data_IF_894045980028
#
_entry.id   IF_894045980028
#
_cell.length_a   1.000
_cell.length_b   1.000
_cell.length_c   1.000
_cell.angle_alpha   90.00
_cell.angle_beta   90.00
_cell.angle_gamma   90.00
#
_symmetry.space_group_name_H-M   'P 1'
#
loop_
_entity.id
_entity.type
_entity.pdbx_description
1 polymer ?
#
# COMPACT_ATOMS: atom_id res chain seq x y z
N UNK A 1 23.32 -69.87 27.76
CA UNK A 1 21.99 -68.61 28.35
C UNK A 1 22.25 -67.96 26.90
N UNK A 2 21.23 -67.73 26.23
CA UNK A 2 21.78 -66.78 24.45
C UNK A 2 21.36 -65.19 25.35
N UNK A 3 21.44 -64.45 23.99
CA UNK A 3 22.00 -62.82 24.39
C UNK A 3 20.32 -62.29 23.93
N UNK A 4 19.69 -61.25 24.54
CA UNK A 4 18.46 -61.11 24.45
C UNK A 4 17.95 -60.05 23.66
N UNK A 5 17.14 -60.41 22.83
CA UNK A 5 16.76 -59.71 21.75
C UNK A 5 14.90 -58.61 21.89
N UNK A 6 15.20 -57.53 21.32
CA UNK A 6 14.31 -56.75 21.86
C UNK A 6 13.37 -56.91 20.09
N UNK A 7 12.04 -57.14 20.65
CA UNK A 7 10.95 -57.41 19.27
C UNK A 7 9.65 -56.58 19.18
N UNK A 8 9.40 -55.95 18.35
CA UNK A 8 8.06 -55.49 18.94
C UNK A 8 7.28 -55.10 17.04
N UNK A 9 6.04 -55.41 17.26
CA UNK A 9 4.79 -55.79 16.38
C UNK A 9 4.77 -53.97 15.49
N UNK A 10 4.74 -53.77 14.53
CA UNK A 10 4.79 -52.36 13.67
C UNK A 10 2.96 -52.27 13.87
N UNK A 11 2.41 -51.02 14.21
CA UNK A 11 0.94 -50.68 14.05
C UNK A 11 0.68 -50.86 12.75
N UNK A 12 -1.21 -51.36 13.11
CA UNK A 12 -1.53 -51.46 11.67
C UNK A 12 -1.40 -50.48 10.77
N UNK A 13 -1.71 -49.34 11.07
CA UNK A 13 -1.48 -47.65 10.76
C UNK A 13 -0.26 -47.28 9.94
N UNK A 14 0.39 -47.99 10.75
CA UNK A 14 1.99 -47.71 10.17
C UNK A 14 3.10 -48.51 8.93
N UNK A 15 2.07 -49.34 9.09
CA UNK A 15 2.95 -50.20 8.13
C UNK A 15 3.29 -50.80 6.56
N UNK A 16 2.78 -49.25 6.07
CA UNK A 16 3.14 -48.85 4.84
C UNK A 16 4.47 -48.15 4.74
N UNK A 17 4.93 -47.48 5.62
CA UNK A 17 6.23 -47.04 6.23
C UNK A 17 7.37 -48.26 6.49
N UNK A 18 6.87 -49.37 6.42
CA UNK A 18 8.19 -50.34 6.72
C UNK A 18 7.98 -51.35 5.72
N UNK A 19 8.66 -52.13 5.53
CA UNK A 19 9.38 -52.97 4.57
C UNK A 19 9.04 -54.34 5.57
N UNK A 20 8.64 -54.28 6.87
CA UNK A 20 8.97 -55.80 8.21
C UNK A 20 7.73 -55.54 8.66
N UNK A 21 7.31 -56.39 9.05
CA UNK A 21 6.48 -56.66 10.11
C UNK A 21 6.14 -56.48 11.85
N UNK A 22 7.62 -56.93 11.81
CA UNK A 22 8.32 -56.46 13.53
C UNK A 22 9.78 -55.79 13.11
N UNK A 23 9.57 -55.22 14.22
CA UNK A 23 11.15 -54.34 14.28
C UNK A 23 11.88 -55.62 15.30
N UNK A 24 13.24 -55.90 14.98
CA UNK A 24 13.60 -56.91 15.90
C UNK A 24 15.57 -56.51 15.96
N UNK A 25 15.64 -56.16 17.32
CA UNK A 25 17.01 -55.62 17.48
C UNK A 25 17.20 -56.58 18.61
N UNK A 26 19.13 -56.79 18.23
CA UNK A 26 19.54 -57.53 19.57
C UNK A 26 20.00 -56.67 20.69
N UNK A 27 20.01 -57.05 21.91
CA UNK A 27 20.54 -56.51 22.87
C UNK A 27 21.67 -55.88 23.37
N UNK A 28 22.07 -57.09 22.92
CA UNK A 28 23.86 -57.38 22.81
C UNK A 28 24.37 -57.39 24.32
N UNK A 29 23.07 -58.50 25.33
CA UNK A 29 23.64 -58.49 26.48
C UNK A 29 22.65 -59.70 27.02
N UNK A 30 23.86 -60.48 27.63
CA UNK A 30 22.81 -61.77 28.61
C UNK A 30 22.19 -61.30 29.80
N UNK A 31 22.58 -60.21 30.37
CA UNK A 31 21.78 -59.83 32.05
C UNK A 31 20.11 -59.22 31.42
N UNK A 32 18.89 -59.65 32.34
CA UNK A 32 17.99 -59.28 32.38
C UNK A 32 17.83 -58.15 32.73
N UNK A 33 18.19 -57.91 33.53
CA UNK A 33 17.84 -55.91 34.32
C UNK A 33 17.86 -55.07 33.42
N UNK A 34 19.83 -55.25 32.75
CA UNK A 34 19.99 -54.41 31.54
C UNK A 34 19.56 -54.25 30.10
N UNK A 35 18.64 -56.24 30.05
CA UNK A 35 17.43 -55.95 28.96
C UNK A 35 16.65 -55.34 28.80
N UNK A 36 16.25 -55.59 30.16
CA UNK A 36 14.59 -54.83 30.43
C UNK A 36 14.81 -53.07 29.92
N UNK A 37 15.96 -52.71 30.92
CA UNK A 37 16.08 -51.33 30.79
C UNK A 37 16.51 -50.78 28.96
N UNK A 38 17.03 -51.15 28.70
CA UNK A 38 17.35 -51.16 27.10
C UNK A 38 16.06 -51.20 26.33
N UNK A 39 15.41 -52.63 26.42
CA UNK A 39 14.11 -52.74 25.58
C UNK A 39 13.08 -51.62 25.91
N UNK A 40 13.24 -50.78 27.54
CA UNK A 40 12.13 -50.10 27.99
C UNK A 40 12.65 -48.79 27.03
N UNK A 41 13.80 -48.01 26.48
CA UNK A 41 14.50 -47.29 26.22
C UNK A 41 14.37 -47.37 24.54
N UNK A 42 14.02 -48.64 24.11
CA UNK A 42 14.18 -48.55 22.52
C UNK A 42 12.68 -48.57 22.35
N UNK A 43 11.59 -48.77 23.19
CA UNK A 43 10.01 -48.54 23.40
C UNK A 43 9.53 -47.14 23.36
N UNK A 44 10.49 -46.44 24.27
CA UNK A 44 10.17 -44.98 24.58
C UNK A 44 10.40 -44.32 22.74
N UNK A 45 11.56 -44.35 22.22
CA UNK A 45 11.65 -43.99 20.93
C UNK A 45 11.07 -44.34 19.91
N UNK A 46 10.89 -45.78 19.95
CA UNK A 46 9.40 -46.05 18.95
C UNK A 46 8.15 -45.60 19.02
N UNK A 47 7.66 -44.73 20.19
CA UNK A 47 6.57 -44.43 20.59
C UNK A 47 6.61 -42.93 20.11
N UNK A 48 7.56 -42.61 20.31
CA UNK A 48 7.69 -40.84 19.65
C UNK A 48 7.93 -40.74 18.32
N UNK A 49 8.65 -42.12 17.88
CA UNK A 49 9.21 -41.86 16.31
C UNK A 49 7.30 -42.43 15.44
N UNK A 50 6.70 -43.15 16.63
CA UNK A 50 5.13 -43.42 15.77
C UNK A 50 4.16 -42.33 15.83
N UNK A 51 4.33 -41.31 17.06
CA UNK A 51 3.77 -40.42 17.12
C UNK A 51 3.71 -39.21 16.29
N UNK A 52 5.10 -39.30 15.78
CA UNK A 52 5.58 -37.72 14.97
C UNK A 52 5.03 -38.47 13.36
N UNK A 53 4.88 -39.58 13.24
CA UNK A 53 4.82 -40.36 12.50
C UNK A 53 3.12 -40.36 11.66
N UNK A 54 2.52 -40.51 12.82
CA UNK A 54 1.02 -40.62 12.78
C UNK A 54 0.75 -38.73 12.78
N UNK A 55 1.17 -38.01 13.28
CA UNK A 55 1.22 -36.16 13.05
C UNK A 55 1.34 -35.48 11.48
N UNK A 56 2.57 -36.70 11.21
CA UNK A 56 2.61 -36.23 9.72
C UNK A 56 1.53 -36.45 8.85
N UNK A 57 1.75 -37.81 9.13
CA UNK A 57 0.36 -38.29 8.25
C UNK A 57 -0.80 -37.37 8.49
N UNK A 58 -1.22 -37.06 9.24
CA UNK A 58 -2.45 -36.69 9.84
C UNK A 58 -2.45 -35.28 9.06
N UNK A 59 -1.59 -34.40 9.11
CA UNK A 59 -1.00 -32.86 8.44
C UNK A 59 -0.89 -33.46 6.87
N UNK A 60 -0.44 -33.83 6.40
CA UNK A 60 -0.65 -34.43 5.32
C UNK A 60 -2.19 -34.66 4.87
N UNK A 61 -2.53 -35.50 5.26
CA UNK A 61 -3.96 -35.99 4.58
C UNK A 61 -4.73 -34.73 4.28
N UNK A 62 -5.26 -33.92 6.21
CA UNK A 62 -5.43 -32.56 5.79
C UNK A 62 -5.03 -31.73 4.64
N UNK A 63 -4.26 -31.54 4.42
CA UNK A 63 -3.44 -31.14 3.20
C UNK A 63 -4.63 -31.57 2.04
N UNK A 64 -4.18 -32.58 1.64
CA UNK A 64 -4.30 -33.23 0.24
C UNK A 64 -5.97 -33.33 0.34
N UNK A 65 -7.00 -33.33 1.45
CA UNK A 65 -8.15 -32.50 1.61
C UNK A 65 -8.42 -31.53 0.69
N UNK A 66 -7.65 -30.34 1.24
CA UNK A 66 -7.45 -28.85 0.90
C UNK A 66 -7.30 -28.60 -0.29
N UNK A 67 -6.57 -29.71 -1.03
CA UNK A 67 -6.00 -29.68 -2.46
C UNK A 67 -6.62 -30.14 -3.08
N UNK A 68 -8.28 -30.94 -2.83
CA UNK A 68 -9.52 -30.93 -3.78
C UNK A 68 -10.83 -30.29 -3.82
N UNK A 69 -10.54 -28.72 -2.88
CA UNK A 69 -11.68 -28.17 -3.34
C UNK A 69 -10.94 -26.71 -4.18
N UNK A 70 -11.97 -26.81 -5.07
CA UNK A 70 -11.97 -25.81 -6.20
C UNK A 70 -12.51 -24.30 -5.47
N UNK A 71 -11.45 -23.56 -5.53
CA UNK A 71 -11.51 -22.28 -5.02
C UNK A 71 -11.31 -21.12 -6.39
N UNK A 72 -12.81 -20.87 -6.63
CA UNK A 72 -12.93 -19.40 -7.19
C UNK A 72 -12.55 -18.32 -7.06
N UNK A 73 -11.60 -17.15 -8.14
CA UNK A 73 -10.88 -16.16 -8.38
C UNK A 73 -11.84 -15.27 -7.51
N UNK A 74 -12.99 -15.00 -7.40
CA UNK A 74 -14.24 -14.41 -7.14
C UNK A 74 -14.22 -14.36 -4.99
N UNK A 75 -14.20 -15.83 -5.29
CA UNK A 75 -13.78 -16.61 -3.92
C UNK A 75 -13.01 -15.84 -2.64
N UNK A 76 -11.94 -16.05 -3.99
CA UNK A 76 -10.31 -15.61 -3.14
C UNK A 76 -10.43 -14.03 -2.86
N UNK A 77 -10.81 -13.21 -3.96
CA UNK A 77 -11.26 -11.73 -4.22
C UNK A 77 -12.13 -11.28 -2.61
N UNK A 78 -13.22 -11.98 -2.09
CA UNK A 78 -13.38 -11.86 -0.88
C UNK A 78 -13.08 -12.51 0.44
N UNK A 79 -12.23 -13.24 0.20
CA UNK A 79 -11.47 -13.88 1.35
C UNK A 79 -9.64 -12.91 1.55
N UNK A 80 -9.38 -12.17 0.40
CA UNK A 80 -8.60 -11.06 0.67
C UNK A 80 -9.10 -9.93 0.83
N UNK A 81 -9.76 -9.59 0.58
CA UNK A 81 -10.49 -8.56 1.67
C UNK A 81 -10.88 -8.16 3.15
N UNK A 82 -11.16 -9.47 3.25
CA UNK A 82 -11.72 -9.89 4.62
C UNK A 82 -10.50 -9.55 5.36
N UNK A 83 -9.45 -10.35 4.81
CA UNK A 83 -7.85 -10.72 5.97
C UNK A 83 -7.27 -9.32 5.40
N UNK A 84 -7.46 -8.56 4.47
CA UNK A 84 -6.38 -7.45 4.08
C UNK A 84 -7.04 -6.11 4.59
N UNK A 85 -8.65 -5.95 4.16
CA UNK A 85 -9.03 -4.63 4.22
C UNK A 85 -9.54 -3.41 5.38
N UNK A 86 -9.71 -4.35 6.66
CA UNK A 86 -10.43 -3.68 7.68
C UNK A 86 -9.69 -2.37 8.15
N UNK A 87 -8.36 -2.35 7.74
CA UNK A 87 -7.53 -0.99 8.46
C UNK A 87 -7.17 -0.30 7.06
N UNK A 88 -7.72 -0.91 5.74
CA UNK A 88 -7.44 -0.09 4.89
C UNK A 88 -8.26 0.63 4.11
N UNK A 89 -7.78 1.79 3.13
CA UNK A 89 -9.01 2.67 2.38
C UNK A 89 -9.65 2.33 1.14
N UNK A 90 -10.94 2.89 1.56
CA UNK A 90 -11.72 2.33 0.26
C UNK A 90 -11.15 2.29 -1.03
N UNK A 91 -10.27 3.22 -1.33
CA UNK A 91 -9.18 3.16 -2.20
C UNK A 91 -8.63 1.90 -2.82
N UNK A 92 -8.23 1.51 -1.81
CA UNK A 92 -7.54 -0.21 -1.76
C UNK A 92 -8.97 -1.35 -2.43
N UNK A 93 -9.73 -1.05 -1.59
CA UNK A 93 -11.18 -2.21 -2.24
C UNK A 93 -11.52 -1.93 -3.40
N UNK A 94 -11.59 -0.64 -3.60
CA UNK A 94 -11.97 -0.09 -4.81
C UNK A 94 -10.94 -0.75 -6.50
N UNK A 95 -9.65 -0.84 -5.76
CA UNK A 95 -8.66 -1.11 -7.07
C UNK A 95 -8.68 -2.50 -6.82
N UNK A 96 -8.91 -3.36 -5.60
CA UNK A 96 -9.05 -5.00 -5.40
C UNK A 96 -10.23 -5.18 -6.46
N UNK A 97 -11.59 -4.86 -6.43
CA UNK A 97 -12.97 -4.72 -7.55
C UNK A 97 -12.68 -4.58 -8.99
N UNK A 98 -11.62 -3.37 -9.21
CA UNK A 98 -11.76 -3.13 -10.52
C UNK A 98 -10.49 -3.90 -11.31
N UNK A 99 -9.25 -5.01 -10.58
CA UNK A 99 -8.58 -5.61 -11.29
C UNK A 99 -9.33 -6.73 -11.67
N UNK A 100 -10.15 -7.60 -10.33
CA UNK A 100 -11.46 -8.55 -10.41
C UNK A 100 -12.07 -8.28 -11.97
N UNK A 101 -13.01 -7.11 -11.66
CA UNK A 101 -13.45 -6.87 -12.86
C UNK A 101 -13.05 -7.14 -14.41
N UNK A 102 -11.82 -6.78 -14.45
CA UNK A 102 -10.93 -6.75 -16.03
C UNK A 102 -10.34 -8.00 -15.78
N UNK A 103 -10.11 -8.84 -14.66
CA UNK A 103 -9.52 -10.71 -15.19
C UNK A 103 -11.01 -11.36 -15.50
N UNK A 104 -12.20 -10.99 -14.73
CA UNK A 104 -13.29 -11.75 -14.87
C UNK A 104 -13.53 -11.50 -16.26
N UNK A 105 -13.81 -10.38 -17.15
CA UNK A 105 -14.11 -9.49 -17.85
C UNK A 105 -13.16 -10.46 -19.13
N UNK A 106 -11.84 -10.32 -19.15
CA UNK A 106 -11.16 -11.11 -19.92
C UNK A 106 -11.07 -12.33 -20.50
N UNK A 107 -10.83 -13.54 -19.62
CA UNK A 107 -10.80 -14.52 -19.17
C UNK A 107 -12.01 -15.39 -18.40
N UNK A 108 -12.49 -14.88 -18.03
CA UNK A 108 -14.00 -15.49 -16.83
C UNK A 108 -13.71 -15.54 -15.25
N UNK A 109 -14.25 -15.80 -15.03
CA UNK A 109 -14.21 -16.10 -13.18
C UNK A 109 -13.90 -17.54 -13.01
N UNK A 110 -12.51 -18.34 -12.79
CA UNK A 110 -11.91 -19.75 -12.82
C UNK A 110 -11.67 -20.11 -11.80
N UNK A 111 -11.76 -21.12 -11.43
CA UNK A 111 -10.47 -21.99 -10.44
C UNK A 111 -9.37 -21.62 -10.67
N UNK A 112 -8.73 -21.14 -9.49
CA UNK A 112 -7.52 -20.58 -9.55
C UNK A 112 -6.44 -21.89 -10.39
N UNK A 113 -6.60 -22.88 -10.06
CA UNK A 113 -5.53 -24.10 -10.60
C UNK A 113 -6.21 -23.88 -12.01
N UNK A 114 -6.93 -23.40 -12.80
CA UNK A 114 -7.44 -23.36 -14.01
C UNK A 114 -6.79 -22.59 -14.37
N UNK A 115 -6.60 -21.23 -14.17
CA UNK A 115 -5.52 -19.99 -14.82
C UNK A 115 -4.43 -20.78 -15.49
N UNK A 116 -4.37 -20.67 -16.69
CA UNK A 116 -2.85 -20.58 -17.71
C UNK A 116 -2.01 -19.51 -17.98
N UNK A 117 -0.54 -20.08 -18.31
CA UNK A 117 -0.13 -18.77 -18.59
C UNK A 117 -0.61 -18.02 -19.98
N UNK A 118 -1.42 -18.77 -21.07
CA UNK A 118 -2.25 -18.29 -21.77
C UNK A 118 -2.90 -17.12 -21.27
N UNK A 119 -4.09 -17.55 -20.27
CA UNK A 119 -5.44 -16.34 -19.76
C UNK A 119 -4.10 -15.53 -19.34
N UNK A 120 -2.85 -15.49 -18.94
CA UNK A 120 -2.27 -14.00 -18.02
C UNK A 120 -1.75 -13.29 -19.26
N UNK A 121 -1.76 -14.27 -20.40
CA UNK A 121 -0.99 -13.16 -21.67
C UNK A 121 -2.51 -12.50 -22.00
N UNK A 122 -3.43 -13.59 -22.40
CA UNK A 122 -4.80 -12.95 -23.19
C UNK A 122 -5.13 -11.86 -21.73
N UNK A 123 -5.32 -11.30 -20.80
CA UNK A 123 -5.43 -10.66 -20.02
C UNK A 123 -4.83 -9.57 -19.94
N UNK A 124 -3.47 -9.38 -19.68
CA UNK A 124 -2.53 -8.40 -20.48
C UNK A 124 -2.79 -7.91 -21.83
N UNK A 125 -3.01 -8.79 -22.68
CA UNK A 125 -3.77 -7.96 -24.38
C UNK A 125 -5.12 -7.51 -24.21
N UNK A 126 -5.89 -7.62 -23.39
CA UNK A 126 -7.57 -7.02 -22.85
C UNK A 126 -6.80 -6.01 -22.45
N UNK A 127 -6.08 -5.46 -21.12
CA UNK A 127 -5.59 -4.50 -20.90
C UNK A 127 -5.00 -3.50 -21.67
N UNK A 128 -4.50 -3.90 -22.39
CA UNK A 128 -3.40 -2.86 -23.44
C UNK A 128 -4.63 -2.55 -24.76
N UNK A 129 -5.81 -3.66 -25.18
CA UNK A 129 -6.55 -3.11 -26.22
C UNK A 129 -7.32 -1.95 -25.38
N UNK A 130 -7.47 -2.15 -24.10
CA UNK A 130 -8.66 -1.33 -23.18
C UNK A 130 -7.71 0.28 -23.34
N UNK A 131 -6.84 0.81 -23.44
CA UNK A 131 -5.58 1.21 -24.10
C UNK A 131 -5.22 2.37 -22.46
N UNK A 132 -5.01 1.29 -21.47
CA UNK A 132 -4.77 1.78 -20.53
C UNK A 132 -2.76 1.81 -20.49
N UNK A 133 -2.75 3.19 -19.78
CA UNK A 133 -1.46 3.30 -19.30
C UNK A 133 -0.83 2.44 -19.02
N UNK A 134 0.62 1.84 -18.75
CA UNK A 134 1.59 1.16 -18.80
C UNK A 134 1.53 0.76 -17.08
N UNK A 135 1.58 1.95 -16.37
CA UNK A 135 1.51 2.24 -14.90
C UNK A 135 0.16 1.89 -14.38
N UNK A 136 -1.17 2.11 -14.73
CA UNK A 136 -2.19 1.25 -14.86
C UNK A 136 -2.49 0.12 -15.07
N UNK A 137 -1.93 -0.68 -16.07
CA UNK A 137 -1.47 -2.16 -16.10
C UNK A 137 -0.75 -2.72 -15.19
N UNK A 138 0.81 -1.89 -14.46
CA UNK A 138 1.27 -2.55 -13.56
C UNK A 138 0.39 -2.68 -11.86
N UNK A 139 -0.19 -1.57 -11.92
CA UNK A 139 -1.04 -1.80 -10.57
C UNK A 139 -2.18 -2.73 -10.58
N UNK A 140 -2.48 -3.16 -12.05
CA UNK A 140 -3.88 -3.58 -12.06
C UNK A 140 -3.26 -5.14 -11.94
N UNK A 141 -2.18 -5.33 -12.63
CA UNK A 141 -1.25 -6.81 -12.21
C UNK A 141 -1.08 -6.98 -11.34
N UNK A 142 -0.13 -6.13 -10.15
CA UNK A 142 0.16 -6.44 -9.08
C UNK A 142 -0.96 -6.87 -8.17
N UNK A 143 -1.93 -5.66 -8.09
CA UNK A 143 -2.97 -6.08 -7.35
C UNK A 143 -3.70 -7.61 -7.09
N UNK A 144 -3.66 -8.38 -8.77
CA UNK A 144 -4.08 -9.57 -8.99
C UNK A 144 -2.99 -10.76 -8.82
N UNK A 145 -1.91 -10.14 -8.35
CA UNK A 145 -0.89 -10.98 -8.22
C UNK A 145 -1.01 -11.08 -6.58
N UNK A 146 -1.47 -9.94 -6.09
CA UNK A 146 -1.36 -10.11 -4.76
C UNK A 146 -2.53 -10.82 -3.84
N UNK A 147 -3.35 -10.80 -4.92
CA UNK A 147 -4.22 -11.79 -4.46
C UNK A 147 -4.34 -13.16 -4.06
N UNK A 148 -4.14 -13.22 -5.95
CA UNK A 148 -3.18 -14.77 -6.31
C UNK A 148 -2.54 -15.47 -5.39
N UNK A 149 -1.59 -14.75 -4.73
CA UNK A 149 -0.38 -15.07 -3.77
C UNK A 149 -1.16 -15.36 -2.57
N UNK A 150 -2.11 -14.66 -2.04
CA UNK A 150 -2.62 -14.93 -0.90
C UNK A 150 -3.62 -16.26 -0.28
N UNK A 151 -4.35 -16.29 -1.97
CA UNK A 151 -4.78 -17.50 -1.51
C UNK A 151 -3.65 -18.69 -1.94
N UNK A 152 -3.08 -19.15 -2.69
CA UNK A 152 -1.67 -19.71 -2.59
C UNK A 152 -1.20 -20.39 -1.56
N UNK A 153 -0.71 -19.10 -0.74
CA UNK A 153 -0.79 -19.13 1.20
C UNK A 153 -1.47 -19.98 1.55
N UNK A 154 -2.94 -19.64 1.79
CA UNK A 154 -3.76 -19.04 2.61
C UNK A 154 -4.46 -20.91 2.91
N UNK A 155 -4.92 -21.61 1.28
CA UNK A 155 -5.27 -22.64 1.15
C UNK A 155 -3.95 -23.18 0.51
N UNK A 156 -2.82 -23.27 0.96
CA UNK A 156 -1.85 -24.42 0.55
C UNK A 156 -1.96 -24.99 -0.63
N UNK A 157 -1.93 -24.02 -1.53
CA UNK A 157 -2.05 -24.64 -3.32
C UNK A 157 -0.98 -24.73 -3.73
N UNK A 158 -0.51 -25.80 -4.68
CA UNK A 158 0.69 -26.22 -5.47
C UNK A 158 0.50 -25.76 -7.03
N UNK A 159 0.38 -24.39 -6.90
CA UNK A 159 0.44 -24.00 -8.34
C UNK A 159 1.35 -22.75 -8.37
N UNK A 160 1.81 -22.66 -9.27
CA UNK A 160 2.53 -21.32 -9.78
C UNK A 160 1.79 -20.31 -10.29
N UNK A 161 1.91 -18.74 -9.24
CA UNK A 161 1.19 -17.71 -9.95
C UNK A 161 1.64 -17.21 -11.67
N UNK A 162 0.55 -17.42 -12.47
CA UNK A 162 0.43 -17.46 -14.08
C UNK A 162 0.84 -16.19 -14.07
N UNK A 163 0.31 -14.76 -13.09
CA UNK A 163 0.26 -13.41 -13.59
C UNK A 163 1.78 -13.01 -12.99
N UNK A 164 3.12 -13.59 -12.59
CA UNK A 164 3.94 -13.10 -12.79
C UNK A 164 5.18 -13.45 -13.57
N UNK A 165 5.69 -12.44 -13.48
CA UNK A 165 6.38 -11.64 -15.25
C UNK A 165 6.01 -11.82 -16.50
N UNK A 166 4.56 -11.12 -16.38
CA UNK A 166 4.09 -10.83 -17.21
C UNK A 166 4.97 -9.60 -18.05
N UNK A 167 5.18 -9.58 -19.33
CA UNK A 167 5.97 -8.59 -20.25
C UNK A 167 4.64 -7.56 -21.17
N UNK A 168 5.07 -6.23 -21.33
CA UNK A 168 3.94 -4.90 -21.30
C UNK A 168 5.22 -3.90 -21.14
N UNK A 169 4.58 -2.71 -22.13
CA UNK A 169 5.28 -1.67 -22.33
C UNK A 169 4.98 -0.65 -20.76
N UNK A 170 5.58 -0.53 -19.90
CA UNK A 170 5.38 0.20 -18.67
C UNK A 170 5.34 1.99 -18.79
N UNK A 171 6.33 1.85 -19.10
CA UNK A 171 6.05 3.63 -19.65
C UNK A 171 4.85 4.02 -20.71
N UNK A 172 4.50 3.28 -21.65
CA UNK A 172 3.46 3.48 -22.83
C UNK A 172 2.22 4.21 -21.88
N UNK A 173 2.34 5.59 -22.34
CA UNK A 173 0.47 6.45 -22.08
C UNK A 173 1.10 7.18 -20.48
N UNK A 174 2.31 6.80 -20.40
CA UNK A 174 2.55 7.58 -18.59
C UNK A 174 2.97 8.86 -19.44
N UNK A 175 1.79 9.91 -18.36
CA UNK A 175 2.24 11.51 -18.67
C UNK A 175 3.57 11.73 -17.91
N UNK A 176 4.29 12.07 -17.86
CA UNK A 176 5.03 13.35 -17.62
C UNK A 176 4.72 14.74 -16.71
N UNK A 177 4.45 14.57 -15.39
CA UNK A 177 3.99 15.83 -14.59
C UNK A 177 4.94 17.11 -14.41
N UNK A 178 4.83 18.07 -15.29
CA UNK A 178 5.83 19.09 -15.80
C UNK A 178 5.51 19.71 -14.09
N UNK A 179 6.97 20.52 -14.32
CA UNK A 179 6.83 21.90 -13.00
C UNK A 179 5.87 22.69 -13.69
N UNK A 180 4.98 23.94 -13.32
CA UNK A 180 4.80 24.64 -13.78
C UNK A 180 5.91 26.00 -13.51
N UNK A 181 6.28 26.74 -14.86
CA UNK A 181 7.28 27.56 -14.66
C UNK A 181 6.57 28.99 -14.02
N UNK A 182 7.66 29.47 -13.56
CA UNK A 182 7.57 30.32 -12.20
C UNK A 182 6.48 31.88 -12.44
N UNK A 183 6.88 31.97 -14.03
CA UNK A 183 5.67 33.26 -14.48
C UNK A 183 4.63 32.82 -14.60
N UNK A 184 4.25 31.48 -14.48
CA UNK A 184 3.16 31.00 -15.16
C UNK A 184 2.21 31.15 -14.07
N UNK A 185 3.34 30.51 -12.16
CA UNK A 185 2.55 30.74 -11.35
C UNK A 185 2.53 32.23 -10.61
N UNK A 186 3.20 33.00 -11.18
CA UNK A 186 2.55 34.40 -10.43
C UNK A 186 1.19 34.37 -11.14
N UNK A 187 1.34 34.52 -12.61
CA UNK A 187 0.11 34.99 -13.44
C UNK A 187 -1.06 34.38 -13.06
N UNK A 188 -0.80 32.92 -12.53
CA UNK A 188 -2.03 32.17 -11.77
C UNK A 188 -2.74 32.72 -10.63
N UNK A 189 -1.29 33.43 -9.96
CA UNK A 189 -1.31 33.96 -8.30
C UNK A 189 -2.43 34.92 -8.16
N UNK A 190 -1.67 36.05 -9.31
CA UNK A 190 -2.55 37.38 -9.83
C UNK A 190 -3.88 36.89 -10.51
N UNK A 191 -4.17 35.83 -10.83
CA UNK A 191 -5.75 36.18 -10.91
C UNK A 191 -6.15 34.96 -9.87
N UNK A 192 -5.76 34.68 -9.07
CA UNK A 192 -6.30 33.69 -7.98
C UNK A 192 -6.80 35.16 -6.73
N UNK A 193 -6.25 36.28 -6.49
CA UNK A 193 -6.56 37.79 -6.25
C UNK A 193 -7.81 37.93 -6.44
N UNK A 194 -7.59 38.41 -7.94
CA UNK A 194 -8.18 39.07 -8.65
C UNK A 194 -9.99 38.36 -8.34
N UNK A 195 -10.19 37.20 -8.71
CA UNK A 195 -11.23 36.28 -8.49
C UNK A 195 -11.76 36.12 -7.38
N UNK A 196 -10.71 35.85 -6.35
CA UNK A 196 -10.99 36.01 -4.76
C UNK A 196 -12.67 35.07 -4.32
N UNK A 197 -12.31 34.05 -4.90
CA UNK A 197 -12.97 32.86 -4.49
C UNK A 197 -12.37 31.75 -3.48
N UNK A 198 -13.51 30.75 -2.97
CA UNK A 198 -12.49 29.51 -2.49
C UNK A 198 -11.96 28.84 -3.27
N UNK A 199 -12.03 28.62 -4.31
CA UNK A 199 -11.45 27.99 -5.70
C UNK A 199 -10.01 28.61 -6.02
N UNK A 200 -10.28 29.98 -5.47
CA UNK A 200 -8.83 30.31 -6.38
C UNK A 200 -7.98 30.18 -4.81
N UNK A 201 -8.39 30.60 -3.66
CA UNK A 201 -7.86 30.39 -2.37
C UNK A 201 -6.88 28.89 -2.13
N UNK A 202 -7.93 28.04 -2.59
CA UNK A 202 -7.13 26.38 -2.96
C UNK A 202 -6.10 26.64 -3.20
N UNK A 203 -5.78 27.42 -4.65
CA UNK A 203 -5.14 27.25 -5.88
C UNK A 203 -3.72 28.13 -5.02
N UNK A 204 -3.79 29.14 -4.50
CA UNK A 204 -3.06 30.06 -3.93
C UNK A 204 -2.24 29.28 -2.56
N UNK A 205 -2.77 28.44 -2.00
CA UNK A 205 -2.66 27.68 -0.75
C UNK A 205 -1.98 27.54 -1.20
N UNK A 206 -2.45 26.09 -2.00
CA UNK A 206 -0.80 24.86 -2.58
C UNK A 206 -0.25 25.59 -3.47
N UNK A 207 -0.05 26.82 -3.94
CA UNK A 207 1.11 27.04 -5.00
C UNK A 207 2.57 27.78 -4.28
N UNK A 208 2.43 28.00 -3.05
CA UNK A 208 3.46 28.63 -2.15
C UNK A 208 3.55 27.91 -0.96
N UNK A 209 2.51 26.44 -0.57
CA UNK A 209 2.90 25.30 0.43
C UNK A 209 3.79 23.95 0.16
N UNK A 210 3.23 24.09 -1.20
CA UNK A 210 3.97 22.73 -2.30
C UNK A 210 2.85 21.29 -1.61
N UNK A 211 1.95 21.96 -0.47
CA UNK A 211 0.93 20.60 0.43
C UNK A 211 -0.01 19.61 -0.78
N UNK A 212 -0.35 17.90 -0.98
CA UNK A 212 -0.97 17.66 -1.75
C UNK A 212 -2.52 17.85 -1.43
N UNK A 213 -3.12 17.91 -2.87
CA UNK A 213 -4.22 18.89 -3.03
C UNK A 213 -5.28 18.36 -1.88
N UNK A 214 -5.34 16.89 -1.62
CA UNK A 214 -6.50 16.24 -0.40
C UNK A 214 -5.43 17.18 0.90
N UNK A 215 -4.36 16.77 1.38
CA UNK A 215 -4.30 17.90 2.57
C UNK A 215 -5.16 19.01 2.83
N UNK A 216 -4.90 20.12 1.32
CA UNK A 216 -5.49 21.63 1.86
C UNK A 216 -6.98 21.09 1.36
N UNK A 217 -7.63 20.87 0.40
CA UNK A 217 -9.10 20.18 0.41
C UNK A 217 -9.50 20.18 1.83
N UNK A 218 -9.00 19.00 2.79
CA UNK A 218 -9.30 18.78 4.22
C UNK A 218 -8.73 19.44 5.13
N UNK A 219 -8.45 20.47 5.38
CA UNK A 219 -8.21 21.62 6.17
C UNK A 219 -9.47 21.80 6.84
N UNK A 220 -9.44 21.94 8.10
CA UNK A 220 -10.04 22.70 9.14
C UNK A 220 -9.73 24.24 9.04
N UNK A 221 -10.19 24.78 9.54
CA UNK A 221 -10.05 26.33 9.92
C UNK A 221 -8.98 26.55 10.83
N UNK A 222 -9.34 26.04 12.19
CA UNK A 222 -8.50 25.90 13.03
C UNK A 222 -7.06 25.38 13.04
N UNK A 223 -6.92 24.43 11.59
CA UNK A 223 -5.49 23.65 11.15
C UNK A 223 -4.94 25.22 10.92
N UNK A 224 -5.14 26.42 10.38
CA UNK A 224 -4.46 27.65 9.93
C UNK A 224 -4.61 28.50 11.27
N UNK A 225 -2.56 28.70 11.58
CA UNK A 225 -2.63 29.43 12.73
C UNK A 225 -2.02 30.55 12.49
N UNK A 226 -2.78 31.64 12.07
CA UNK A 226 -2.68 33.05 11.64
C UNK A 226 -2.00 33.98 12.95
N UNK A 227 -2.29 33.62 14.09
CA UNK A 227 -2.34 34.72 15.58
C UNK A 227 -0.80 33.58 15.92
N UNK A 228 -0.28 32.73 15.67
CA UNK A 228 0.87 32.62 16.18
C UNK A 228 2.23 33.54 15.70
N UNK A 229 3.14 33.38 16.57
CA UNK A 229 4.69 34.30 16.34
C UNK A 229 5.10 33.79 14.68
N UNK A 230 4.93 32.58 13.91
CA UNK A 230 4.67 32.43 12.56
C UNK A 230 3.93 32.02 12.09
N UNK A 231 3.07 32.31 11.48
CA UNK A 231 1.81 32.09 10.18
C UNK A 231 2.12 30.59 9.93
N UNK A 232 1.41 29.68 9.95
CA UNK A 232 1.48 28.13 9.96
C UNK A 232 0.16 27.33 9.21
N UNK A 233 0.40 26.15 8.39
CA UNK A 233 -0.66 25.60 8.42
C UNK A 233 -0.37 24.09 9.21
N UNK A 234 -0.99 23.69 9.77
CA UNK A 234 -0.62 22.33 10.62
C UNK A 234 -1.30 21.46 9.61
N UNK A 235 -0.54 20.17 9.16
CA UNK A 235 -1.08 19.31 8.14
C UNK A 235 -1.13 17.75 9.40
N UNK A 236 -2.71 17.67 9.53
CA UNK A 236 -2.75 16.32 10.89
C UNK A 236 -3.35 15.53 10.08
N UNK A 237 -4.00 14.27 10.65
CA UNK A 237 -5.01 13.32 10.40
C UNK A 237 -5.77 13.71 10.89
N UNK A 238 -7.20 13.66 10.01
CA UNK A 238 -8.55 13.91 10.23
C UNK A 238 -9.67 12.29 10.00
N UNK A 239 -10.46 12.16 10.53
CA UNK A 239 -11.61 11.51 10.15
C UNK A 239 -12.11 11.45 8.92
N UNK A 240 -12.30 12.51 8.21
CA UNK A 240 -12.37 12.68 6.75
C UNK A 240 -11.68 12.38 6.16
N UNK A 241 -10.57 13.15 6.49
CA UNK A 241 -9.10 13.16 5.81
C UNK A 241 -7.68 11.98 6.31
N UNK A 242 -7.84 11.42 6.37
CA UNK A 242 -6.24 10.19 7.20
C UNK A 242 -5.31 10.68 6.16
N UNK A 243 -4.31 10.82 6.98
CA UNK A 243 -2.99 11.09 5.89
C UNK A 243 -2.33 9.77 5.25
N UNK A 244 -1.42 10.30 4.51
CA UNK A 244 -1.12 8.97 3.26
C UNK A 244 -0.24 8.26 4.08
N UNK A 245 0.89 8.83 5.01
CA UNK A 245 1.66 8.20 5.45
C UNK A 245 1.97 9.19 6.67
N UNK A 246 2.32 8.65 8.33
CA UNK A 246 2.88 9.23 9.49
C UNK A 246 3.73 10.13 8.86
N UNK A 247 4.61 10.56 8.50
CA UNK A 247 5.99 11.47 8.24
C UNK A 247 4.81 12.48 7.19
N UNK A 248 3.67 12.29 6.99
CA UNK A 248 3.05 13.33 6.33
C UNK A 248 2.29 14.84 7.21
N UNK A 249 2.73 13.58 8.49
CA UNK A 249 2.11 15.27 9.25
C UNK A 249 3.60 16.33 9.73
N UNK A 250 3.12 17.53 9.82
CA UNK A 250 3.95 18.31 9.97
C UNK A 250 3.34 19.62 10.05
N UNK A 251 3.90 21.25 10.15
CA UNK A 251 3.54 22.16 9.88
C UNK A 251 4.27 23.04 8.78
N UNK A 252 3.84 23.51 8.10
CA UNK A 252 4.49 24.53 7.35
C UNK A 252 4.18 26.20 6.94
N UNK A 253 4.97 27.24 7.25
CA UNK A 253 4.90 28.07 7.16
C UNK A 253 3.85 28.86 6.27
N UNK A 254 3.31 29.54 6.29
CA UNK A 254 2.49 30.45 5.18
C UNK A 254 3.46 31.98 5.04
N UNK A 255 3.64 31.68 3.38
CA UNK A 255 4.32 32.90 2.95
C UNK A 255 3.78 33.24 1.44
N UNK A 256 4.06 34.01 0.82
CA UNK A 256 3.56 34.72 -0.26
C UNK A 256 1.63 34.95 -0.69
N UNK A 257 1.79 33.91 -1.33
CA UNK A 257 0.03 34.18 -1.49
C UNK A 257 -0.55 32.80 -0.86
N UNK A 258 0.24 32.23 -0.13
CA UNK A 258 -0.36 31.30 0.42
C UNK A 258 -0.90 31.84 1.80
N UNK A 259 -0.40 32.97 2.46
CA UNK A 259 -0.96 34.04 3.16
C UNK A 259 -1.98 34.84 3.34
N UNK A 260 -2.07 35.36 2.11
CA UNK A 260 -3.01 35.82 1.68
C UNK A 260 -4.35 34.92 1.57
N UNK A 261 -4.20 33.74 1.20
CA UNK A 261 -5.09 33.11 1.00
C UNK A 261 -5.66 32.36 2.04
N UNK A 262 -4.69 32.37 3.20
CA UNK A 262 -5.22 31.88 4.74
C UNK A 262 -5.87 32.90 5.44
N UNK A 263 -5.76 34.19 5.15
CA UNK A 263 -6.31 35.16 5.83
C UNK A 263 -7.52 35.58 5.32
N UNK A 264 -7.51 34.88 3.76
CA UNK A 264 -9.28 34.90 3.19
C UNK A 264 -9.98 34.14 3.63
N UNK A 265 -10.26 32.91 3.50
CA UNK A 265 -10.12 31.64 4.50
C UNK A 265 -10.61 32.23 5.14
N UNK A 266 -10.06 32.41 6.62
CA UNK A 266 -10.23 33.20 8.23
C UNK A 266 -11.12 33.78 8.18
N UNK A 267 -11.28 34.99 7.45
CA UNK A 267 -11.96 36.27 7.61
C UNK A 267 -13.62 35.74 6.92
N UNK A 268 -13.65 34.83 5.66
CA UNK A 268 -14.54 34.60 5.02
C UNK A 268 -15.34 33.72 5.45
N UNK A 269 -14.55 32.66 5.76
CA UNK A 269 -15.66 31.00 5.56
C UNK A 269 -16.24 31.29 7.24
N UNK A 270 -17.58 30.73 7.45
CA UNK A 270 -18.50 30.27 8.47
C UNK A 270 -18.15 29.36 9.01
N UNK A 271 -17.65 28.16 8.11
CA UNK A 271 -18.06 26.85 8.24
C UNK A 271 -16.62 26.37 8.99
N UNK A 272 -16.10 25.58 9.94
CA UNK A 272 -15.14 24.31 10.31
C UNK A 272 -13.70 24.41 9.38
N UNK A 273 -14.79 24.07 8.11
CA UNK A 273 -13.86 23.61 7.12
C UNK A 273 -13.01 24.67 6.38
N UNK A 274 -11.68 24.71 6.10
CA UNK A 274 -12.06 25.81 5.27
C UNK A 274 -12.10 25.51 4.30
N UNK A 275 -12.67 24.68 3.14
CA UNK A 275 -13.21 24.70 1.98
C UNK A 275 -13.91 23.72 2.19
N UNK A 276 -15.78 23.95 2.22
CA UNK A 276 -16.64 23.51 2.58
C UNK A 276 -16.95 22.82 1.70
N UNK A 277 -17.09 23.67 0.36
CA UNK A 277 -17.74 22.70 -0.98
C UNK A 277 -17.17 21.46 -0.95
N UNK A 278 -15.95 20.81 -0.66
CA UNK A 278 -15.66 19.50 -0.74
C UNK A 278 -15.46 18.65 0.23
N UNK A 279 -16.02 19.38 1.65
CA UNK A 279 -16.20 18.75 2.71
C UNK A 279 -17.34 17.79 3.23
N UNK A 280 -17.41 16.63 3.37
CA UNK A 280 -18.54 16.31 3.98
C UNK A 280 -18.28 15.50 5.73
N UNK A 281 -19.31 15.24 6.61
CA UNK A 281 -18.73 15.22 7.80
C UNK A 281 -17.76 13.72 7.86
N UNK A 282 -17.98 12.87 6.44
CA UNK A 282 -17.20 11.74 6.78
C UNK A 282 -16.02 11.44 5.30
N UNK A 283 -16.15 12.54 4.77
CA UNK A 283 -15.26 12.21 3.96
C UNK A 283 -14.86 14.02 2.91
N UNK A 284 -13.37 14.06 2.74
CA UNK A 284 -13.22 14.93 1.62
C UNK A 284 -12.97 14.51 -0.09
N UNK A 285 -13.51 15.18 -1.08
CA UNK A 285 -14.17 15.00 -2.49
C UNK A 285 -12.63 15.81 -3.42
N UNK A 286 -11.31 15.77 -2.80
CA UNK A 286 -10.33 16.25 -3.23
C UNK A 286 -10.26 15.59 -4.82
N UNK A 287 -10.54 14.68 -5.46
CA UNK A 287 -10.87 14.37 -6.99
C UNK A 287 -11.85 15.05 -7.76
N UNK A 288 -12.60 15.41 -7.09
CA UNK A 288 -13.81 16.56 -7.48
C UNK A 288 -12.94 17.79 -7.74
N UNK A 289 -12.32 18.37 -6.33
CA UNK A 289 -11.50 19.67 -6.46
C UNK A 289 -10.24 19.62 -7.84
N UNK A 290 -9.83 18.37 -7.75
CA UNK A 290 -8.53 18.45 -8.78
C UNK A 290 -9.14 18.43 -9.96
N UNK A 291 -10.20 18.24 -10.26
CA UNK A 291 -11.45 17.79 -11.70
C UNK A 291 -11.06 19.38 -12.60
N UNK A 292 -12.30 20.09 -10.73
CA UNK A 292 -12.29 21.51 -10.92
C UNK A 292 -11.57 22.34 -11.22
N UNK A 293 -10.31 22.22 -10.29
CA UNK A 293 -9.37 23.20 -10.92
C UNK A 293 -8.51 23.04 -11.44
N UNK A 294 -8.19 22.45 -12.36
CA UNK A 294 -7.25 21.85 -14.02
C UNK A 294 -7.80 21.87 -14.50
N UNK A 295 -9.79 21.94 -14.84
CA UNK A 295 -10.52 22.82 -15.55
C UNK A 295 -10.37 24.12 -15.64
N UNK A 296 -10.09 24.44 -14.36
CA UNK A 296 -10.06 26.29 -14.59
C UNK A 296 -8.21 26.48 -14.81
N UNK A 297 -7.41 25.75 -14.43
CA UNK A 297 -6.33 26.42 -15.08
C UNK A 297 -5.88 25.70 -16.61
N UNK A 298 -6.59 24.89 -16.96
CA UNK A 298 -6.94 24.85 -18.42
C UNK A 298 -7.16 26.41 -19.76
N UNK A 299 -8.48 26.71 -19.22
CA UNK A 299 -9.14 28.00 -18.98
C UNK A 299 -8.46 28.98 -19.07
N UNK A 300 -7.23 28.93 -17.96
CA UNK A 300 -6.22 30.28 -18.10
C UNK A 300 -5.18 30.33 -18.76
N UNK A 301 -4.76 28.78 -20.05
CA UNK A 301 -3.53 28.60 -20.55
C UNK A 301 -2.60 27.52 -20.18
N UNK A 302 -3.06 26.81 -19.18
CA UNK A 302 -2.15 25.89 -18.45
C UNK A 302 -2.73 24.56 -18.67
N UNK A 303 -2.63 24.76 -20.42
CA UNK A 303 -3.03 22.88 -20.74
C UNK A 303 -1.73 21.73 -20.51
N UNK A 304 -1.04 21.76 -20.26
CA UNK A 304 0.27 20.60 -19.96
C UNK A 304 0.27 20.24 -18.61
N UNK A 305 -0.47 21.56 -17.69
CA UNK A 305 -0.58 22.07 -16.22
C UNK A 305 -1.28 20.58 -15.27
N UNK A 306 -0.97 20.59 -13.99
CA UNK A 306 -2.32 19.92 -13.34
C UNK A 306 -2.05 20.71 -11.69
N UNK A 307 -3.04 20.87 -11.17
CA UNK A 307 -2.76 21.51 -9.41
C UNK A 307 -1.26 20.54 -8.73
N UNK A 308 -0.93 19.29 -9.34
CA UNK A 308 0.08 18.25 -8.43
C UNK A 308 1.73 19.24 -9.25
N UNK A 309 1.40 19.61 -10.49
CA UNK A 309 2.32 20.57 -11.23
C UNK A 309 3.01 22.14 -10.08
N UNK A 310 1.77 22.25 -9.49
CA UNK A 310 2.26 23.28 -8.59
C UNK A 310 3.30 22.80 -7.19
N UNK A 311 3.27 21.40 -6.85
CA UNK A 311 4.13 20.82 -5.76
C UNK A 311 5.18 20.39 -6.57
N UNK A 312 5.68 20.08 -7.47
CA UNK A 312 6.59 19.95 -8.60
C UNK A 312 7.56 21.23 -8.25
N UNK A 313 6.65 22.67 -8.49
CA UNK A 313 7.63 23.49 -8.51
C UNK A 313 7.85 24.47 -7.36
N UNK A 314 7.03 23.76 -6.74
CA UNK A 314 7.48 24.30 -5.35
C UNK A 314 8.99 23.52 -4.65
N UNK A 315 8.96 22.20 -5.31
CA UNK A 315 9.97 21.54 -4.75
C UNK A 315 11.56 22.27 -5.45
N UNK A 316 11.28 22.36 -6.77
CA UNK A 316 12.58 23.19 -7.60
C UNK A 316 12.98 24.55 -7.14
N UNK A 317 11.85 25.20 -6.88
CA UNK A 317 11.88 26.53 -6.27
C UNK A 317 12.92 26.38 -5.60
N UNK A 318 12.93 25.82 -3.81
CA UNK A 318 13.37 25.47 -2.77
C UNK A 318 14.90 24.98 -3.05
N UNK A 319 14.61 24.17 -4.25
CA UNK A 319 16.36 23.74 -5.02
C UNK A 319 17.33 24.40 -5.79
N UNK A 320 17.03 25.28 -6.27
CA UNK A 320 17.11 26.79 -7.10
C UNK A 320 17.52 27.61 -5.90
N UNK A 321 17.93 27.83 -4.65
CA UNK A 321 18.04 28.39 -3.72
C UNK A 321 18.71 27.37 -3.24
N UNK A 322 19.09 26.46 -3.65
CA UNK A 322 19.79 25.78 -2.70
C UNK A 322 19.66 25.24 -1.16
N UNK A 323 18.05 25.05 -1.06
CA UNK A 323 17.78 24.43 0.35
C UNK A 323 18.54 23.38 0.47
N UNK A 324 18.44 22.95 1.51
CA UNK A 324 19.14 21.80 1.83
C UNK A 324 17.78 20.79 1.59
N UNK A 325 18.07 19.61 1.51
CA UNK A 325 17.52 18.40 0.80
C UNK A 325 16.45 17.90 2.08
N UNK A 326 16.52 18.08 3.45
CA UNK A 326 16.50 17.52 4.26
C UNK A 326 15.10 18.54 4.75
N UNK A 327 15.65 19.74 4.44
CA UNK A 327 14.19 20.94 4.96
C UNK A 327 13.23 20.83 4.03
N UNK A 328 13.57 20.81 2.66
CA UNK A 328 12.80 20.48 1.27
C UNK A 328 11.94 19.03 1.81
N UNK A 329 12.30 18.26 1.85
CA UNK A 329 11.68 17.06 2.02
C UNK A 329 10.30 17.09 3.52
N UNK A 330 11.12 17.91 4.32
CA UNK A 330 10.19 18.33 5.73
C UNK A 330 8.99 18.94 5.38
N UNK A 331 9.42 19.97 4.95
CA UNK A 331 7.89 21.01 4.09
C UNK A 331 7.21 20.58 3.01
N UNK A 332 7.86 19.46 2.58
CA UNK A 332 7.05 19.02 1.35
C UNK A 332 6.47 17.62 2.13
N UNK A 333 6.45 17.22 3.18
CA UNK A 333 5.99 16.01 3.85
C UNK A 333 6.43 14.65 2.72
N UNK A 334 7.88 14.46 2.39
CA UNK A 334 8.62 13.63 1.62
C UNK A 334 9.04 12.64 2.35
N UNK A 335 9.16 11.46 1.94
CA UNK A 335 9.80 10.15 2.91
C UNK A 335 11.11 10.20 2.95
N UNK A 336 11.71 10.34 4.14
CA UNK A 336 13.01 9.95 4.88
C UNK A 336 13.84 9.13 4.03
N UNK A 337 15.11 9.59 3.20
CA UNK A 337 15.27 8.67 2.71
C UNK A 337 16.76 7.87 3.28
N UNK A 338 16.99 8.23 4.45
CA UNK A 338 17.98 7.32 5.43
C UNK A 338 17.62 7.12 6.60
N UNK A 339 18.63 6.60 7.57
CA UNK A 339 18.06 6.39 8.95
C UNK A 339 18.26 7.76 9.68
N UNK A 340 19.34 8.07 9.60
CA UNK A 340 19.91 9.66 9.88
C UNK A 340 19.42 10.86 10.03
N UNK A 341 18.22 10.78 8.78
CA UNK A 341 17.01 11.66 8.58
C UNK A 341 15.66 11.68 9.72
N UNK A 342 15.80 10.03 10.44
CA UNK A 342 14.92 9.83 11.52
C UNK A 342 15.29 10.31 13.26
N UNK A 343 16.55 10.74 13.31
CA UNK A 343 16.70 11.39 14.45
C UNK A 343 16.64 12.70 14.44
N UNK A 344 16.21 13.35 15.88
CA UNK A 344 15.98 14.27 16.21
C UNK A 344 14.29 14.96 15.94
N UNK A 345 13.79 16.37 16.39
CA UNK A 345 12.59 16.28 16.29
C UNK A 345 12.43 17.16 14.47
N UNK A 346 13.60 17.47 13.94
CA UNK A 346 13.71 18.21 12.96
C UNK A 346 13.48 19.40 12.55
N UNK A 347 13.80 20.58 11.19
CA UNK A 347 14.16 21.72 11.39
C UNK A 347 12.64 22.78 12.46
N UNK A 348 13.01 23.41 12.99
CA UNK A 348 12.27 24.17 13.78
C UNK A 348 11.66 25.40 12.67
N UNK A 349 10.09 25.55 13.09
CA UNK A 349 9.60 26.09 11.96
C UNK A 349 10.05 27.96 11.33
N UNK A 350 10.94 28.50 12.41
CA UNK A 350 11.74 29.79 12.08
C UNK A 350 12.28 29.22 10.65
N UNK A 351 13.03 27.97 10.82
CA UNK A 351 14.07 27.51 9.71
C UNK A 351 13.47 27.56 8.09
N UNK A 352 11.99 26.51 8.34
CA UNK A 352 11.57 26.68 7.19
C UNK A 352 10.64 27.82 6.78
N UNK A 353 10.33 28.71 7.62
CA UNK A 353 9.68 30.09 7.02
C UNK A 353 10.92 31.17 6.26
N UNK A 354 12.08 31.18 7.18
CA UNK A 354 13.49 31.73 6.51
C UNK A 354 13.41 30.68 4.99
N UNK A 355 13.91 29.57 4.59
CA UNK A 355 13.76 29.04 3.21
C UNK A 355 12.67 29.38 2.19
N UNK A 356 11.15 29.31 2.65
CA UNK A 356 10.05 29.76 2.42
C UNK A 356 10.09 31.16 1.61
N UNK A 357 10.27 32.03 2.54
CA UNK A 357 10.18 33.47 2.28
C UNK A 357 11.34 33.96 0.89
N UNK A 358 12.37 32.96 0.70
CA UNK A 358 13.14 33.50 -0.08
C UNK A 358 13.02 32.55 -2.08
N UNK A 359 11.35 32.22 -1.87
CA UNK A 359 11.16 31.62 -3.01
C UNK A 359 9.47 32.51 -3.86
#
# INVERSE_FOLDING_TARGET
>A
RGIYYFSKRIPSDLKHLYQVERLIQSLRTKCDSKAKSQAQAILLKLDDHWSKARLHNDVLHRKSLNQNKAIKFSESVSEYLSANGSNRSITFEKAVHRASRYLVASVGDKDLKSYTRANANSFRDYLISRKLAGSSITRIITTLKAIVNFSIIEHSLHIDNQFVGLNYDRSKGVGIRLPIPMRDIRSIQKRCIELDDELRWLVALVSDTGMRLAEATGLLVEDIKLDAEIPSVSIKSHPWRPLKTEGSRRDIPLVGKALWSAGRIRKVTESNFAFPRYNLSSSTSANTASATLNKWLKSEGLLNYTMHGFRHSFRDRLRDINCPSEVVDQIGGWSKKTVGQGYGSGYALRNLEWWMSLI
#
